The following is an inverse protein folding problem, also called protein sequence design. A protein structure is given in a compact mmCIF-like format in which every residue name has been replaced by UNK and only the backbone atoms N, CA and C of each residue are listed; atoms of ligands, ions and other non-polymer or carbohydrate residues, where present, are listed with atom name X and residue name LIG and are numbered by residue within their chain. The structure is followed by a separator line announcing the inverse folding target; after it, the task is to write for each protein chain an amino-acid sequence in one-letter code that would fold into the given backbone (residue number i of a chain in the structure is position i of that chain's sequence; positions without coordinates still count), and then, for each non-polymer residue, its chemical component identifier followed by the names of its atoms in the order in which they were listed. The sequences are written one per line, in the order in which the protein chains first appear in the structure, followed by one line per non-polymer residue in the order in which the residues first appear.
data_IF_587685171288
#
_entry.id   IF_587685171288
#
_cell.length_a   1.000
_cell.length_b   1.000
_cell.length_c   1.000
_cell.angle_alpha   90.00
_cell.angle_beta   90.00
_cell.angle_gamma   90.00
#
_symmetry.space_group_name_H-M   'P 1'
#
loop_
_entity.id
_entity.type
_entity.pdbx_description
1 polymer ?
#
# COMPACT_ATOMS: atom_id res chain seq x y z
N UNK A 1 -16.03 -35.29 2.15
CA UNK A 1 -15.81 -33.70 2.04
C UNK A 1 -14.58 -33.06 2.34
N UNK A 2 -13.97 -32.92 3.06
CA UNK A 2 -12.31 -33.00 3.87
C UNK A 2 -11.48 -33.18 2.64
N UNK A 3 -11.58 -34.40 1.93
CA UNK A 3 -10.30 -34.64 1.02
C UNK A 3 -10.64 -33.56 -0.44
N UNK A 4 -12.31 -33.69 -0.60
CA UNK A 4 -12.28 -33.37 -1.80
C UNK A 4 -12.10 -32.01 -1.75
N UNK A 5 -12.17 -31.10 -0.80
CA UNK A 5 -11.82 -29.83 -0.34
C UNK A 5 -10.36 -30.04 -0.55
N UNK A 6 -9.65 -30.65 0.36
CA UNK A 6 -8.37 -30.84 0.09
C UNK A 6 -7.20 -30.97 -1.62
N UNK A 7 -8.15 -31.93 -2.29
CA UNK A 7 -7.97 -32.00 -3.44
C UNK A 7 -7.43 -30.56 -4.55
N UNK A 8 -8.66 -30.10 -4.16
CA UNK A 8 -8.98 -28.61 -4.85
C UNK A 8 -7.87 -27.36 -4.34
N UNK A 9 -7.57 -27.77 -3.48
CA UNK A 9 -6.98 -26.25 -2.74
C UNK A 9 -5.86 -26.56 -2.79
N UNK A 10 -4.99 -28.11 -3.00
CA UNK A 10 -3.56 -28.31 -2.34
C UNK A 10 -2.70 -28.22 -3.89
N UNK A 11 -3.20 -27.52 -4.77
CA UNK A 11 -2.73 -27.19 -6.09
C UNK A 11 -1.76 -25.78 -6.29
N UNK A 12 -2.71 -25.39 -5.14
CA UNK A 12 -2.84 -23.45 -5.07
C UNK A 12 -2.20 -22.82 -3.70
N UNK A 13 -2.66 -23.93 -2.81
CA UNK A 13 -1.82 -23.68 -1.12
C UNK A 13 -0.35 -22.93 -1.30
N UNK A 14 0.51 -23.06 -2.82
CA UNK A 14 1.52 -22.36 -2.84
C UNK A 14 1.19 -20.57 -3.27
N UNK A 15 0.32 -20.47 -4.29
CA UNK A 15 -0.16 -19.35 -4.44
C UNK A 15 -0.95 -18.38 -2.70
N UNK A 16 -1.72 -19.00 -2.35
CA UNK A 16 -2.33 -18.86 -1.23
C UNK A 16 -0.98 -18.27 0.03
N UNK A 17 -0.28 -19.07 0.45
CA UNK A 17 0.69 -18.58 1.24
C UNK A 17 1.76 -17.48 1.06
N UNK A 18 2.41 -17.28 -0.37
CA UNK A 18 2.89 -16.51 -1.04
C UNK A 18 1.88 -14.92 -1.07
N UNK A 19 0.52 -14.91 -1.15
CA UNK A 19 -0.11 -14.06 -0.72
C UNK A 19 -0.30 -13.74 0.36
N UNK A 20 -0.83 -14.27 0.96
CA UNK A 20 -0.90 -14.18 2.73
C UNK A 20 0.34 -13.67 3.21
N UNK A 21 2.05 -14.00 3.02
CA UNK A 21 2.57 -13.31 3.11
C UNK A 21 2.90 -11.85 2.69
N UNK A 22 2.91 -11.81 1.48
CA UNK A 22 2.73 -10.15 1.10
C UNK A 22 1.69 -9.17 1.79
N UNK A 23 0.53 -10.03 2.02
CA UNK A 23 -0.53 -9.29 3.24
C UNK A 23 0.10 -8.97 4.55
N UNK A 24 1.12 -9.69 5.12
CA UNK A 24 1.86 -9.57 6.31
C UNK A 24 3.15 -8.57 6.00
N UNK A 25 3.52 -8.84 5.33
CA UNK A 25 4.90 -7.75 5.10
C UNK A 25 4.47 -6.51 4.89
N UNK A 26 3.36 -5.96 4.35
CA UNK A 26 2.75 -4.38 4.14
C UNK A 26 2.03 -3.95 5.21
N UNK A 27 1.35 -5.24 5.93
CA UNK A 27 0.87 -4.69 7.24
C UNK A 27 2.08 -4.68 8.54
N UNK A 28 3.31 -4.83 8.42
CA UNK A 28 4.23 -5.10 9.29
C UNK A 28 5.23 -3.53 8.88
N UNK A 29 5.01 -3.36 7.73
CA UNK A 29 5.61 -2.21 7.26
C UNK A 29 5.01 -0.75 7.66
N UNK A 30 3.65 -0.87 7.22
CA UNK A 30 2.41 -0.03 8.08
C UNK A 30 2.72 0.29 9.52
N UNK A 31 2.40 -0.62 10.24
CA UNK A 31 2.67 -0.47 11.88
C UNK A 31 4.26 0.08 11.58
N UNK A 32 5.46 -0.34 11.33
CA UNK A 32 6.48 0.23 11.47
C UNK A 32 6.83 1.79 10.98
N UNK A 33 5.42 2.01 10.47
CA UNK A 33 5.64 4.07 10.05
C UNK A 33 4.71 4.11 10.94
N UNK A 34 3.93 3.70 11.48
CA UNK A 34 2.81 4.06 12.52
C UNK A 34 3.93 4.31 13.97
N UNK A 35 4.93 3.15 14.35
CA UNK A 35 5.42 3.15 15.36
C UNK A 35 6.57 4.49 15.47
N UNK A 36 7.26 4.87 14.36
CA UNK A 36 8.16 5.78 13.59
C UNK A 36 7.31 7.05 14.11
N UNK A 37 6.33 7.42 13.47
CA UNK A 37 5.22 8.54 13.71
C UNK A 37 5.42 9.01 15.04
N UNK A 38 4.72 7.65 15.90
CA UNK A 38 4.41 8.06 17.42
C UNK A 38 5.43 8.15 18.34
N UNK A 39 6.94 7.30 17.96
CA UNK A 39 8.17 8.11 18.76
C UNK A 39 8.56 9.44 18.71
N UNK A 40 8.42 9.76 17.39
CA UNK A 40 8.56 10.99 16.86
C UNK A 40 7.76 12.27 17.06
N UNK A 41 6.59 12.01 17.18
CA UNK A 41 5.81 13.19 17.98
C UNK A 41 5.52 13.13 19.25
N UNK A 42 5.87 11.94 19.91
CA UNK A 42 6.19 11.93 21.68
C UNK A 42 7.64 12.58 22.11
N UNK A 43 8.67 12.66 21.09
CA UNK A 43 9.70 13.42 20.97
C UNK A 43 9.44 14.39 21.03
N UNK A 44 8.69 15.38 20.08
CA UNK A 44 8.28 16.75 19.63
C UNK A 44 7.28 17.25 20.76
N UNK A 45 6.58 16.36 22.04
CA UNK A 45 5.62 16.67 22.94
C UNK A 45 4.03 16.79 22.72
N UNK A 46 4.25 16.32 21.17
CA UNK A 46 2.88 17.08 20.60
C UNK A 46 1.98 15.60 20.87
N UNK A 47 0.99 15.56 21.04
CA UNK A 47 0.20 14.23 21.41
C UNK A 47 -1.01 14.21 20.70
N UNK A 48 -1.19 13.47 19.80
CA UNK A 48 -2.68 12.86 18.50
C UNK A 48 -2.78 11.91 18.51
N UNK A 49 -3.54 11.55 19.83
CA UNK A 49 -3.64 10.05 19.77
C UNK A 49 -4.80 9.46 18.52
N UNK A 50 -5.53 10.87 17.92
CA UNK A 50 -6.46 10.05 17.34
C UNK A 50 -6.62 9.97 15.85
N UNK A 51 -5.51 11.59 15.27
CA UNK A 51 -5.48 11.99 14.00
C UNK A 51 -4.19 10.40 13.31
N UNK A 52 -3.24 10.45 14.08
CA UNK A 52 -2.33 8.88 13.56
C UNK A 52 -3.10 7.72 13.77
N UNK A 53 -3.80 7.24 14.31
CA UNK A 53 -4.56 6.04 13.93
C UNK A 53 -5.51 5.95 12.77
N UNK A 54 -6.10 7.36 12.97
CA UNK A 54 -6.90 7.53 11.64
C UNK A 54 -6.44 7.48 10.03
N UNK A 55 -5.02 8.23 10.14
CA UNK A 55 -4.26 7.83 9.14
C UNK A 55 -3.44 6.92 8.43
N UNK A 56 -3.59 6.18 9.97
CA UNK A 56 -2.77 4.73 9.67
C UNK A 56 -4.05 3.72 9.39
N UNK A 57 -4.81 3.87 9.35
CA UNK A 57 -6.19 3.32 8.70
C UNK A 57 -6.60 3.42 7.51
N UNK A 58 -6.28 4.63 7.08
CA UNK A 58 -6.46 5.44 5.36
C UNK A 58 -5.57 4.84 4.66
N UNK A 59 -4.37 4.58 5.25
CA UNK A 59 -2.80 3.60 4.51
C UNK A 59 -3.18 2.20 4.39
N UNK A 60 -4.03 1.66 5.75
CA UNK A 60 -3.73 0.17 5.08
C UNK A 60 -5.19 0.23 4.32
N UNK A 61 -6.70 0.91 4.15
CA UNK A 61 -7.67 0.50 3.18
C UNK A 61 -6.82 0.80 1.92
N UNK A 62 -6.11 2.02 1.51
CA UNK A 62 -5.79 1.84 0.45
C UNK A 62 -4.60 1.06 -0.28
N UNK A 63 -3.76 0.33 0.82
CA UNK A 63 -2.59 -0.75 0.35
C UNK A 63 -3.60 -1.92 0.40
N UNK A 64 -4.86 -2.40 0.91
CA UNK A 64 -5.34 -3.69 0.83
C UNK A 64 -5.84 -3.22 -0.23
N UNK A 65 -7.04 -2.30 -0.19
CA UNK A 65 -7.69 -2.60 -1.71
C UNK A 65 -6.57 -2.50 -2.61
N UNK A 66 -5.29 -2.38 -3.04
CA UNK A 66 -4.84 -2.45 -4.08
C UNK A 66 -4.24 -3.84 -4.36
N UNK A 67 -3.65 -4.41 -3.07
CA UNK A 67 -3.28 -5.77 -2.77
C UNK A 67 -4.19 -6.85 -2.99
N UNK A 68 -5.57 -6.41 -2.62
CA UNK A 68 -6.82 -7.46 -3.70
C UNK A 68 -6.82 -7.64 -4.59
N UNK A 69 -7.12 -6.11 -5.33
CA UNK A 69 -7.05 -6.05 -6.60
C UNK A 69 -6.22 -6.51 -7.54
N UNK A 70 -4.74 -6.78 -7.07
CA UNK A 70 -3.57 -7.23 -7.42
C UNK A 70 -3.83 -8.81 -7.50
N UNK A 71 -4.16 -9.24 -6.25
CA UNK A 71 -4.91 -10.43 -6.17
C UNK A 71 -5.63 -11.11 -6.66
N UNK A 72 -7.07 -10.86 -6.95
CA UNK A 72 -7.90 -11.35 -7.63
C UNK A 72 -7.40 -11.45 -9.29
N UNK A 73 -6.36 -10.62 -9.83
CA UNK A 73 -5.82 -10.31 -11.32
C UNK A 73 -5.04 -11.81 -10.90
N UNK A 74 -3.87 -11.96 -9.81
CA UNK A 74 -2.92 -13.31 -9.75
C UNK A 74 -3.99 -14.35 -10.01
N UNK A 75 -5.16 -14.58 -9.03
CA UNK A 75 -5.96 -15.85 -9.00
C UNK A 75 -6.44 -15.84 -10.10
N UNK A 76 -6.90 -14.99 -10.96
CA UNK A 76 -7.84 -15.04 -12.55
C UNK A 76 -6.28 -15.88 -13.31
N UNK A 77 -5.60 -15.53 -13.47
CA UNK A 77 -4.32 -15.96 -13.99
C UNK A 77 -3.69 -17.11 -13.95
N UNK A 78 -3.87 -17.36 -12.36
CA UNK A 78 -3.55 -18.81 -11.92
C UNK A 78 -4.51 -20.06 -12.21
N UNK A 79 -6.01 -19.75 -11.97
CA UNK A 79 -6.43 -20.40 -12.23
C UNK A 79 -6.70 -20.98 -14.01
N UNK A 80 -6.58 -19.88 -14.51
CA UNK A 80 -6.78 -19.90 -16.09
C UNK A 80 -5.61 -20.87 -16.88
N UNK A 81 -4.47 -20.99 -15.79
CA UNK A 81 -3.54 -21.80 -16.36
C UNK A 81 -2.00 -21.28 -16.95
N UNK A 82 -2.46 -19.84 -17.37
CA UNK A 82 -1.72 -19.09 -18.54
C UNK A 82 -0.57 -19.17 -17.46
N UNK A 83 -0.22 -19.41 -16.44
CA UNK A 83 1.22 -19.15 -15.53
C UNK A 83 1.26 -19.99 -14.50
N UNK A 84 2.02 -21.35 -14.98
CA UNK A 84 1.79 -22.40 -14.60
C UNK A 84 2.93 -22.67 -13.52
N UNK A 85 3.37 -21.57 -13.07
CA UNK A 85 4.52 -21.44 -12.07
C UNK A 85 3.21 -21.13 -10.53
N UNK A 86 2.32 -20.60 -10.73
CA UNK A 86 1.81 -20.23 -9.58
C UNK A 86 2.34 -19.52 -8.45
N UNK A 87 3.08 -18.67 -9.13
CA UNK A 87 3.43 -17.33 -8.70
C UNK A 87 2.26 -16.12 -8.57
N UNK A 88 1.92 -15.18 -8.01
CA UNK A 88 1.26 -14.14 -7.42
C UNK A 88 1.90 -12.97 -7.94
N UNK A 89 2.75 -13.00 -9.16
CA UNK A 89 3.19 -11.85 -9.60
C UNK A 89 2.69 -10.48 -9.47
N UNK A 90 2.34 -10.11 -9.74
CA UNK A 90 0.79 -8.49 -9.67
C UNK A 90 1.46 -8.23 -8.19
N UNK A 91 0.67 -9.01 -6.90
CA UNK A 91 0.42 -9.38 -5.77
C UNK A 91 2.06 -9.28 -4.93
N UNK A 92 2.74 -9.49 -5.72
CA UNK A 92 4.15 -9.69 -4.61
C UNK A 92 4.90 -8.50 -5.07
N UNK A 93 4.60 -8.06 -6.24
CA UNK A 93 5.71 -6.71 -6.83
C UNK A 93 4.97 -5.22 -6.11
N UNK A 94 3.31 -5.61 -6.20
CA UNK A 94 2.47 -4.64 -5.19
C UNK A 94 3.16 -4.36 -3.73
N UNK A 95 3.42 -5.46 -3.17
CA UNK A 95 3.79 -5.36 -1.99
C UNK A 95 4.93 -4.89 -1.81
N UNK A 96 6.07 -5.33 -2.69
CA UNK A 96 7.28 -4.53 -2.32
C UNK A 96 7.21 -2.77 -2.56
N UNK A 97 6.69 -2.39 -3.62
CA UNK A 97 6.24 -0.79 -3.77
C UNK A 97 5.77 -0.55 -2.79
N UNK A 98 4.81 -0.75 -2.32
CA UNK A 98 3.91 -0.51 -1.13
C UNK A 98 5.13 -0.30 -0.04
N UNK A 99 6.17 -1.86 0.47
CA UNK A 99 6.76 -1.53 1.57
C UNK A 99 8.02 -0.38 1.49
N UNK A 100 8.20 0.00 0.05
CA UNK A 100 9.16 0.80 -0.34
C UNK A 100 9.03 2.11 -0.04
N UNK A 101 7.39 2.35 -0.02
CA UNK A 101 6.78 3.50 0.52
C UNK A 101 6.93 4.07 1.39
N UNK A 102 6.01 2.81 2.20
CA UNK A 102 6.03 3.23 3.82
C UNK A 102 7.22 3.54 4.54
N UNK A 103 8.67 3.08 4.38
CA UNK A 103 9.66 2.79 4.40
C UNK A 103 10.44 4.16 4.33
N UNK A 104 10.53 4.60 2.68
CA UNK A 104 10.53 6.30 2.59
C UNK A 104 9.83 7.18 3.37
N UNK A 105 8.61 6.72 3.86
CA UNK A 105 7.54 8.05 4.73
C UNK A 105 8.17 7.89 6.23
N UNK A 106 8.92 6.93 6.55
CA UNK A 106 9.87 7.21 7.87
C UNK A 106 10.99 7.58 7.95
N UNK A 107 12.01 7.71 6.68
CA UNK A 107 13.28 8.34 6.66
C UNK A 107 12.48 9.94 5.85
N UNK A 108 11.56 9.98 5.51
CA UNK A 108 11.32 11.44 5.44
C UNK A 108 10.82 12.32 6.81
N UNK A 109 11.80 13.58 7.01
CA UNK A 109 11.78 14.61 8.26
C UNK A 109 10.00 14.86 8.11
N UNK A 110 10.09 15.88 8.95
CA UNK A 110 8.15 16.16 9.56
C UNK A 110 8.46 17.49 8.62
N UNK A 111 9.57 18.28 8.66
CA UNK A 111 9.32 19.65 8.45
C UNK A 111 9.56 19.58 6.71
N UNK A 112 10.06 18.63 6.11
CA UNK A 112 9.44 18.36 4.74
C UNK A 112 8.28 17.79 4.46
N UNK A 113 7.59 17.16 4.84
CA UNK A 113 5.96 16.84 5.02
C UNK A 113 4.88 17.77 4.82
N UNK A 114 5.61 19.06 5.28
CA UNK A 114 4.62 20.53 5.49
C UNK A 114 4.69 21.32 4.45
N UNK A 115 6.21 21.34 3.68
CA UNK A 115 6.83 21.95 2.60
C UNK A 115 6.05 21.40 1.54
N UNK A 116 6.02 19.84 1.30
CA UNK A 116 5.06 18.92 0.45
C UNK A 116 4.05 19.76 -0.01
N UNK A 117 2.79 19.55 1.02
CA UNK A 117 2.04 19.40 1.12
C UNK A 117 1.59 20.79 0.62
N UNK A 118 2.11 21.98 1.04
CA UNK A 118 2.32 23.32 0.94
C UNK A 118 2.36 24.17 -0.90
N UNK A 119 3.88 22.70 -1.14
CA UNK A 119 4.20 23.24 -2.75
C UNK A 119 3.30 22.63 -3.55
N UNK A 120 2.38 21.49 -3.25
CA UNK A 120 1.55 20.64 -4.28
C UNK A 120 0.15 20.96 -4.07
N UNK A 121 -0.17 22.12 -2.67
CA UNK A 121 -1.23 22.78 -3.27
C UNK A 121 -1.21 24.09 -3.91
N UNK A 122 -0.10 24.69 -3.70
CA UNK A 122 0.05 25.97 -4.22
C UNK A 122 -0.31 25.19 -6.09
N UNK A 123 0.43 24.52 -6.30
CA UNK A 123 0.60 24.35 -7.84
C UNK A 123 -0.54 23.82 -8.43
N UNK A 124 -1.21 22.95 -7.29
CA UNK A 124 -3.13 22.68 -7.52
C UNK A 124 -4.19 23.97 -7.81
N UNK A 125 -3.73 24.85 -7.05
CA UNK A 125 -4.06 26.38 -6.97
C UNK A 125 -3.94 27.00 -8.27
N UNK A 126 -2.55 26.98 -8.73
CA UNK A 126 -1.49 27.50 -9.48
C UNK A 126 -2.88 26.48 -11.27
N UNK A 127 -2.57 25.22 -10.88
CA UNK A 127 -3.25 24.39 -12.38
C UNK A 127 -4.67 24.97 -12.35
N UNK A 128 -5.16 25.30 -11.38
CA UNK A 128 -6.58 25.50 -11.49
C UNK A 128 -6.86 27.12 -11.75
N UNK A 129 -5.79 27.96 -11.68
CA UNK A 129 -5.48 29.13 -11.94
C UNK A 129 -5.70 29.48 -13.47
N UNK A 130 -4.97 28.09 -14.02
CA UNK A 130 -4.36 28.59 -15.77
C UNK A 130 -5.54 27.92 -16.14
N UNK A 131 -6.37 29.05 -16.93
CA UNK A 131 -7.62 28.57 -17.87
C UNK A 131 -6.71 27.53 -19.11
N UNK A 132 -7.48 26.32 -19.09
CA UNK A 132 -6.69 25.58 -20.33
C UNK A 132 -7.07 25.68 -21.22
N UNK A 133 -6.99 27.14 -21.92
CA UNK A 133 -7.21 27.52 -22.83
C UNK A 133 -5.82 28.56 -23.61
N UNK A 134 -5.31 28.57 -22.96
CA UNK A 134 -3.43 28.88 -23.04
C UNK A 134 -2.60 28.22 -23.43
N UNK A 135 -3.05 26.25 -22.93
CA UNK A 135 -2.28 25.59 -23.52
C UNK A 135 -2.92 25.02 -24.20
N UNK A 136 -3.41 25.07 -25.50
CA UNK A 136 -3.93 24.78 -26.87
C UNK A 136 -3.75 25.13 -28.09
N UNK A 137 -2.94 26.20 -27.87
CA UNK A 137 -2.40 27.11 -28.72
C UNK A 137 -0.84 27.13 -28.84
#
# INVERSE_FOLDING_TARGET
MKEIVREILDPYLPAIYKVLFAYIIVLLAVIADLWSGISKSKAKGIYTHTYGLDRTLDKLRKRYNLLLAFSLVDSLIIISEINPSNIPYATIGAAIIMCMVEIKSIFEKDEDKGRYKEAAKTAAELWKGINKEELAD
#
